data_IF_775160777887
#
_entry.id   IF_775160777887
#
_cell.length_a   1.000
_cell.length_b   1.000
_cell.length_c   1.000
_cell.angle_alpha   90.00
_cell.angle_beta   90.00
_cell.angle_gamma   90.00
#
_symmetry.space_group_name_H-M   'P 1'
#
loop_
_entity.id
_entity.type
_entity.pdbx_description
1 polymer ?
#
# COMPACT_ATOMS: atom_id res chain seq x y z
N UNK A 1 -9.31 -31.14 -38.79
CA UNK A 1 -10.76 -29.82 -38.59
C UNK A 1 -9.99 -28.97 -38.25
N UNK A 2 -9.56 -27.74 -38.75
CA UNK A 2 -8.93 -26.20 -38.69
C UNK A 2 -9.61 -26.51 -37.17
N UNK A 3 -8.83 -25.21 -36.38
CA UNK A 3 -8.57 -23.95 -36.68
C UNK A 3 -7.20 -23.52 -36.14
N UNK A 4 -6.24 -22.75 -36.86
CA UNK A 4 -5.43 -21.73 -36.17
C UNK A 4 -6.14 -20.82 -35.48
N UNK A 5 -5.28 -20.03 -34.56
CA UNK A 5 -5.30 -18.62 -34.08
C UNK A 5 -3.61 -18.23 -33.17
N UNK A 6 -2.41 -17.87 -34.03
CA UNK A 6 -1.62 -17.10 -33.75
C UNK A 6 -2.26 -15.46 -33.54
N UNK A 7 -2.03 -15.09 -32.11
CA UNK A 7 -1.27 -13.67 -32.13
C UNK A 7 -0.67 -12.95 -31.39
N UNK A 8 0.66 -12.55 -31.02
CA UNK A 8 1.07 -11.86 -30.32
C UNK A 8 0.93 -10.61 -30.19
N UNK A 9 0.60 -10.14 -29.16
CA UNK A 9 1.00 -8.97 -28.29
C UNK A 9 2.56 -8.70 -27.74
N UNK A 10 3.29 -8.56 -28.27
CA UNK A 10 4.69 -7.41 -27.46
C UNK A 10 4.87 -6.84 -26.53
N UNK A 11 5.87 -7.23 -25.81
CA UNK A 11 6.81 -6.68 -24.89
C UNK A 11 6.48 -5.31 -24.87
N UNK A 12 6.32 -4.92 -23.57
CA UNK A 12 6.54 -3.52 -22.68
C UNK A 12 7.08 -4.24 -21.27
N UNK A 13 8.73 -3.95 -21.50
CA UNK A 13 9.48 -3.71 -20.49
C UNK A 13 8.85 -3.11 -19.12
N UNK A 14 8.03 -3.14 -18.22
CA UNK A 14 7.38 -2.49 -17.26
C UNK A 14 8.39 -2.82 -16.16
N UNK A 15 9.69 -1.86 -15.27
CA UNK A 15 10.51 -2.06 -14.53
C UNK A 15 9.46 -2.47 -13.28
N UNK A 16 9.78 -3.38 -12.49
CA UNK A 16 8.40 -4.07 -11.50
C UNK A 16 8.85 -3.35 -9.98
N UNK A 17 7.46 -2.73 -9.86
CA UNK A 17 7.32 -2.15 -8.71
C UNK A 17 6.41 -3.62 -7.51
N UNK A 18 7.23 -3.97 -6.60
CA UNK A 18 7.31 -5.03 -5.38
C UNK A 18 5.78 -5.06 -4.82
N UNK A 19 4.74 -5.30 -6.00
CA UNK A 19 3.71 -5.50 -5.16
C UNK A 19 3.06 -6.93 -4.50
N UNK A 20 2.75 -6.82 -3.12
CA UNK A 20 2.59 -7.74 -2.67
C UNK A 20 1.04 -7.94 -2.53
N UNK A 21 0.29 -8.51 -3.22
CA UNK A 21 -0.79 -8.47 -3.86
C UNK A 21 -1.99 -9.46 -2.64
N UNK A 22 -2.48 -8.73 -2.05
CA UNK A 22 -4.12 -10.03 -1.18
C UNK A 22 -5.52 -9.79 -1.93
N UNK A 23 -5.95 -10.82 -1.87
CA UNK A 23 -7.40 -10.86 -2.33
C UNK A 23 -7.98 -9.68 -1.98
N UNK A 24 -7.83 -9.12 -1.06
CA UNK A 24 -8.66 -7.79 -1.23
C UNK A 24 -7.74 -6.61 -0.79
N UNK A 25 -6.21 -6.43 -0.81
CA UNK A 25 -5.77 -5.24 -0.44
C UNK A 25 -4.58 -5.20 -1.59
N UNK A 26 -3.85 -3.90 -2.04
CA UNK A 26 -2.99 -4.22 -2.24
C UNK A 26 -1.58 -3.17 -2.06
N UNK A 27 -0.58 -3.20 -2.16
CA UNK A 27 0.79 -2.56 -0.92
C UNK A 27 2.03 -2.26 -2.22
N UNK A 28 1.95 -0.65 -2.54
CA UNK A 28 2.54 -0.01 -3.47
C UNK A 28 4.07 0.83 -3.04
N UNK A 29 4.81 0.62 -3.23
CA UNK A 29 6.38 1.15 -2.76
C UNK A 29 6.99 2.12 -3.83
N UNK A 30 7.46 3.18 -2.90
CA UNK A 30 8.28 4.00 -4.31
C UNK A 30 9.34 3.47 -4.52
N UNK A 31 9.69 4.18 -5.51
CA UNK A 31 11.15 3.72 -5.77
C UNK A 31 12.23 3.83 -5.49
N UNK A 32 12.31 4.58 -4.90
CA UNK A 32 13.35 5.24 -3.37
C UNK A 32 13.29 4.60 -2.01
N UNK A 33 12.61 3.32 -2.20
CA UNK A 33 12.00 2.62 -0.96
C UNK A 33 11.46 3.86 0.54
N UNK A 34 11.10 5.50 0.06
CA UNK A 34 11.13 6.21 1.20
C UNK A 34 9.60 6.15 1.44
N UNK A 35 8.60 5.48 0.73
CA UNK A 35 7.32 6.22 0.92
C UNK A 35 6.08 4.36 0.30
N UNK A 36 5.41 4.01 0.87
CA UNK A 36 4.56 3.06 1.27
C UNK A 36 3.05 3.75 1.20
N UNK A 37 2.79 2.76 0.05
CA UNK A 37 0.75 2.96 0.44
C UNK A 37 0.34 1.58 0.22
N UNK A 38 -1.12 1.90 0.93
CA UNK A 38 -1.84 0.80 1.08
C UNK A 38 -3.37 0.81 0.50
N UNK A 39 -3.67 -0.09 0.11
CA UNK A 39 -5.20 0.11 -0.79
C UNK A 39 -5.90 -1.05 -0.77
N UNK A 40 -7.36 -0.57 -0.47
CA UNK A 40 -8.24 -1.53 0.16
C UNK A 40 -8.40 -2.07 -1.12
N UNK A 41 -9.53 -3.04 -1.44
CA UNK A 41 -10.64 -3.24 -2.19
C UNK A 41 -11.06 -2.49 -3.67
N UNK A 42 -11.56 -1.82 -2.72
CA UNK A 42 -12.63 -0.42 -2.83
C UNK A 42 -11.83 0.91 -3.42
N UNK A 43 -10.48 0.43 -3.71
CA UNK A 43 -9.66 1.08 -3.94
C UNK A 43 -9.01 2.71 -2.69
N UNK A 44 -9.69 2.52 -2.18
CA UNK A 44 -9.33 3.78 -1.16
C UNK A 44 -7.62 3.52 -0.63
N UNK A 45 -7.03 4.43 -0.34
CA UNK A 45 -5.75 4.51 0.29
C UNK A 45 -6.08 4.47 2.06
N UNK A 46 -5.93 2.94 2.63
CA UNK A 46 -5.97 2.74 3.62
C UNK A 46 -4.98 3.15 4.95
N UNK A 47 -3.88 3.20 4.28
CA UNK A 47 -2.52 3.50 4.84
C UNK A 47 -1.04 4.51 4.02
N UNK A 48 -0.86 5.07 4.30
CA UNK A 48 0.49 5.24 3.57
C UNK A 48 1.46 5.62 4.86
N UNK A 49 3.30 5.68 4.69
CA UNK A 49 4.14 5.79 5.15
C UNK A 49 4.74 6.67 4.33
N UNK A 50 5.80 7.53 4.71
CA UNK A 50 6.23 8.05 4.34
C UNK A 50 7.53 8.91 5.65
N UNK A 51 8.87 8.33 4.83
CA UNK A 51 10.01 9.31 5.95
C UNK A 51 9.92 10.75 6.14
N UNK A 52 9.26 11.53 4.93
CA UNK A 52 9.09 12.97 4.74
C UNK A 52 8.03 13.23 5.60
N UNK A 53 6.91 12.81 5.48
CA UNK A 53 5.92 13.35 5.80
C UNK A 53 4.75 12.52 6.92
N UNK A 54 5.74 11.59 7.08
CA UNK A 54 5.32 11.10 8.65
C UNK A 54 4.11 9.91 8.03
N UNK A 55 3.00 9.27 8.73
CA UNK A 55 2.44 8.00 8.57
C UNK A 55 0.93 8.52 8.71
N UNK A 56 -0.25 8.14 7.92
CA UNK A 56 -1.47 7.95 8.19
C UNK A 56 -1.96 6.12 7.78
N UNK A 57 -2.91 5.56 8.49
CA UNK A 57 -3.82 4.73 8.46
C UNK A 57 -5.35 5.36 8.96
N UNK A 58 -6.35 4.92 7.67
CA UNK A 58 -7.29 5.57 7.11
C UNK A 58 -8.47 4.16 7.46
N UNK A 59 -9.25 4.28 7.79
CA UNK A 59 -10.86 3.55 7.35
C UNK A 59 -10.92 3.94 5.91
N UNK A 60 -12.02 2.43 4.89
CA UNK A 60 -11.84 2.47 3.45
C UNK A 60 -13.11 3.75 3.44
N UNK A 61 -13.31 4.40 2.23
CA UNK A 61 -14.09 5.30 1.43
C UNK A 61 -15.30 5.02 1.99
N UNK A 62 -15.38 3.25 2.00
CA UNK A 62 -17.11 3.03 2.12
C UNK A 62 -18.01 3.06 3.10
N UNK A 63 -16.77 3.19 4.59
CA UNK A 63 -16.73 3.77 6.02
C UNK A 63 -16.92 4.95 6.18
N UNK A 64 -16.34 5.60 5.46
CA UNK A 64 -16.55 7.38 6.04
C UNK A 64 -17.86 7.72 4.80
N UNK A 65 -18.35 7.01 4.07
CA UNK A 65 -19.50 7.38 3.11
C UNK A 65 -20.53 7.11 4.37
N UNK A 66 -20.54 6.03 4.96
CA UNK A 66 -21.66 5.75 5.85
C UNK A 66 -21.70 6.58 7.15
N UNK A 67 -21.20 7.90 7.49
CA UNK A 67 -20.48 8.61 8.20
C UNK A 67 -19.85 8.12 9.42
N UNK A 68 -18.87 7.42 8.95
CA UNK A 68 -17.55 7.00 10.06
C UNK A 68 -16.74 8.41 9.52
N UNK A 69 -15.42 8.80 10.88
CA UNK A 69 -14.67 9.30 10.68
C UNK A 69 -13.18 8.76 9.83
N UNK A 70 -12.78 9.27 9.03
CA UNK A 70 -11.22 9.02 8.31
C UNK A 70 -10.40 8.45 9.46
N UNK A 71 -9.75 8.99 10.08
CA UNK A 71 -8.54 8.66 10.72
C UNK A 71 -8.29 7.70 11.64
N UNK A 72 -7.58 6.71 11.71
CA UNK A 72 -7.58 5.63 12.65
C UNK A 72 -6.17 6.18 13.58
N UNK A 73 -5.36 6.31 12.70
CA UNK A 73 -3.97 6.67 13.41
C UNK A 73 -2.75 7.42 12.31
N UNK A 74 -2.33 8.84 13.12
CA UNK A 74 -1.61 9.64 11.67
C UNK A 74 -0.88 10.73 12.46
N UNK A 75 0.42 10.88 12.19
CA UNK A 75 1.37 11.66 12.05
C UNK A 75 2.03 12.59 11.36
N UNK A 76 1.83 13.83 11.11
CA UNK A 76 2.47 14.67 10.52
C UNK A 76 3.35 15.38 10.64
N UNK A 77 5.14 14.66 10.32
CA UNK A 77 5.95 15.06 11.11
C UNK A 77 7.19 13.81 10.28
N UNK A 78 8.19 13.85 9.99
CA UNK A 78 9.24 12.82 9.18
C UNK A 78 9.83 11.74 10.13
N UNK A 79 9.32 10.82 9.71
CA UNK A 79 9.17 9.43 9.87
C UNK A 79 10.44 8.53 9.86
N UNK A 80 10.66 7.84 11.31
CA UNK A 80 12.04 6.82 11.20
C UNK A 80 11.62 5.58 10.96
N UNK A 81 12.50 4.62 11.91
CA UNK A 81 12.34 3.23 11.65
C UNK A 81 11.26 2.98 12.69
N UNK A 82 10.88 3.57 13.75
CA UNK A 82 10.16 3.15 14.70
C UNK A 82 8.94 3.55 14.51
N UNK A 83 8.69 4.42 13.58
CA UNK A 83 7.30 4.81 13.59
C UNK A 83 7.24 4.28 12.33
N UNK A 84 7.86 3.34 11.29
CA UNK A 84 7.57 2.28 9.97
C UNK A 84 7.01 0.88 10.95
N UNK A 85 7.68 0.79 12.36
CA UNK A 85 7.31 -0.81 12.59
C UNK A 85 5.74 -0.19 13.50
N UNK A 86 5.68 1.03 13.84
CA UNK A 86 3.97 1.22 14.54
C UNK A 86 3.19 1.40 13.41
N UNK A 87 3.71 2.02 12.14
CA UNK A 87 2.72 1.91 10.84
C UNK A 87 2.21 0.37 11.00
N UNK A 88 3.04 -0.20 10.77
CA UNK A 88 3.09 -1.78 10.07
C UNK A 88 2.25 -2.66 11.34
N UNK A 89 2.58 -2.06 12.74
CA UNK A 89 1.22 -2.20 13.78
C UNK A 89 0.07 -2.25 13.71
N UNK A 90 0.19 -0.79 13.22
CA UNK A 90 -1.62 0.15 13.07
C UNK A 90 -2.53 -0.72 12.00
N UNK A 91 -1.47 -0.46 10.65
CA UNK A 91 -2.39 -1.24 9.94
C UNK A 91 -2.69 -2.47 10.41
N UNK A 92 -2.03 -3.80 10.30
CA UNK A 92 -2.24 -5.26 10.95
C UNK A 92 -3.43 -5.08 11.90
N UNK A 93 -3.24 -3.89 12.59
CA UNK A 93 -4.26 -4.21 13.83
C UNK A 93 -5.87 -3.67 13.18
N UNK A 94 -5.73 -2.85 12.25
CA UNK A 94 -6.59 -2.01 12.15
C UNK A 94 -7.51 -2.77 10.75
N UNK A 95 -6.84 -3.38 9.43
CA UNK A 95 -6.73 -3.28 8.49
C UNK A 95 -6.35 -5.26 7.98
N UNK A 96 -6.03 -5.96 9.52
CA UNK A 96 -5.22 -7.27 8.90
C UNK A 96 -4.61 -7.24 8.45
N UNK A 97 -4.02 -6.30 7.47
CA UNK A 97 -2.54 -6.35 6.16
C UNK A 97 -1.48 -6.67 6.90
N UNK A 98 -1.30 -7.85 6.25
CA UNK A 98 0.52 -7.79 6.77
C UNK A 98 1.58 -7.35 6.15
N UNK A 99 1.75 -6.70 6.73
CA UNK A 99 2.58 -5.61 6.06
C UNK A 99 4.39 -5.58 5.90
N UNK A 100 5.12 -6.06 5.08
CA UNK A 100 6.48 -6.94 5.56
C UNK A 100 7.87 -5.56 6.16
N UNK A 101 8.43 -5.68 6.85
CA UNK A 101 9.03 -4.69 7.14
C UNK A 101 10.19 -4.37 6.57
N UNK A 102 10.37 -5.37 5.39
CA UNK A 102 11.90 -5.29 4.40
C UNK A 102 11.43 -4.19 3.29
N UNK A 103 10.40 -3.85 3.41
CA UNK A 103 10.06 -2.78 2.25
C UNK A 103 10.72 -1.67 2.23
N UNK A 104 11.08 -1.29 3.21
CA UNK A 104 12.36 0.09 3.21
C UNK A 104 13.32 0.05 3.15
N UNK A 105 14.34 0.55 2.18
CA UNK A 105 15.69 1.14 2.60
C UNK A 105 15.89 1.80 3.76
N UNK A 106 16.86 1.52 5.09
CA UNK A 106 17.23 2.68 5.77
C UNK A 106 18.79 3.60 5.53
N UNK A 107 19.06 4.43 4.87
CA UNK A 107 20.31 5.04 4.31
C UNK A 107 20.82 6.07 5.35
#
# INVERSE_FOLDING_TARGET
MTTKRKTSATQRDFEAEALVQGKDYDIQVSQDKGTVWIHAADGSCIGRFSKRAGLDVHKSASVVMEGGTECLYCTHRPAGKDDWETFCEQVMFHHRVPVPLDLLEWN
#
